data_IF_414243775833
#
_entry.id   IF_414243775833
#
_cell.length_a   1.000
_cell.length_b   1.000
_cell.length_c   1.000
_cell.angle_alpha   90.00
_cell.angle_beta   90.00
_cell.angle_gamma   90.00
#
_symmetry.space_group_name_H-M   'P 1'
#
loop_
_entity.id
_entity.type
_entity.pdbx_description
1 polymer ?
#
# COMPACT_ATOMS: atom_id res chain seq x y z
N UNK A 1 -16.79 -34.15 19.10
CA UNK A 1 -15.75 -32.99 18.00
C UNK A 1 -15.35 -33.59 16.19
N UNK A 2 -14.68 -35.07 16.39
CA UNK A 2 -14.85 -34.97 15.04
C UNK A 2 -16.12 -35.75 14.07
N UNK A 3 -17.04 -36.06 14.62
CA UNK A 3 -18.69 -35.78 13.76
C UNK A 3 -18.78 -34.44 13.54
N UNK A 4 -18.15 -33.25 13.98
CA UNK A 4 -18.54 -31.89 13.36
C UNK A 4 -18.13 -31.75 11.96
N UNK A 5 -17.21 -32.42 12.08
CA UNK A 5 -16.13 -32.13 10.43
C UNK A 5 -16.91 -33.10 9.62
N UNK A 6 -17.62 -34.08 9.83
CA UNK A 6 -18.24 -35.11 9.14
C UNK A 6 -19.65 -34.24 7.91
N UNK A 7 -19.86 -32.96 9.11
CA UNK A 7 -21.34 -32.09 8.76
C UNK A 7 -20.46 -30.89 7.73
N UNK A 8 -18.94 -30.44 8.13
CA UNK A 8 -18.14 -29.28 7.69
C UNK A 8 -18.20 -29.69 6.31
N UNK A 9 -18.11 -31.07 5.97
CA UNK A 9 -17.39 -31.37 4.66
C UNK A 9 -18.72 -31.22 3.50
N UNK A 10 -20.11 -30.77 3.48
CA UNK A 10 -20.85 -30.82 2.93
C UNK A 10 -20.80 -29.18 2.67
N UNK A 11 -20.26 -28.61 2.98
CA UNK A 11 -19.61 -27.09 3.10
C UNK A 11 -18.62 -26.74 3.04
N UNK A 12 -17.56 -27.20 2.75
CA UNK A 12 -16.42 -27.09 2.89
C UNK A 12 -16.30 -25.58 1.34
N UNK A 13 -16.91 -25.74 0.26
CA UNK A 13 -17.02 -25.09 -1.38
C UNK A 13 -17.24 -23.34 0.01
N UNK A 14 -18.36 -23.54 0.14
CA UNK A 14 -18.94 -22.70 1.17
C UNK A 14 -18.55 -21.42 2.17
N UNK A 15 -17.47 -22.69 3.04
CA UNK A 15 -16.40 -21.89 4.41
C UNK A 15 -15.30 -21.50 3.37
N UNK A 16 -15.17 -22.05 2.23
CA UNK A 16 -13.58 -21.74 1.53
C UNK A 16 -13.98 -19.72 1.06
N UNK A 17 -15.51 -20.30 0.53
CA UNK A 17 -15.71 -18.31 0.08
C UNK A 17 -15.96 -17.54 0.76
N UNK A 18 -16.55 -18.11 1.99
CA UNK A 18 -16.02 -17.02 3.34
C UNK A 18 -14.44 -16.74 3.76
N UNK A 19 -14.28 -17.43 3.39
CA UNK A 19 -12.66 -17.79 4.16
C UNK A 19 -12.16 -16.38 2.75
N UNK A 20 -12.24 -16.01 1.94
CA UNK A 20 -11.51 -15.41 0.72
C UNK A 20 -12.07 -14.17 0.49
N UNK A 21 -13.49 -14.43 1.25
CA UNK A 21 -14.41 -12.89 1.44
C UNK A 21 -13.51 -12.17 2.39
N UNK A 22 -13.36 -12.81 3.36
CA UNK A 22 -12.48 -12.01 4.77
C UNK A 22 -11.47 -11.91 4.69
N UNK A 23 -10.42 -12.47 3.78
CA UNK A 23 -9.10 -12.17 3.00
C UNK A 23 -9.26 -10.82 2.47
N UNK A 24 -10.22 -10.74 1.10
CA UNK A 24 -10.27 -9.66 0.46
C UNK A 24 -11.31 -8.46 1.67
N UNK A 25 -11.66 -8.89 2.56
CA UNK A 25 -11.86 -7.78 3.57
C UNK A 25 -11.23 -7.10 4.54
N UNK A 26 -9.70 -8.19 5.30
CA UNK A 26 -9.37 -7.28 5.66
C UNK A 26 -7.93 -6.86 4.64
N UNK A 27 -7.92 -7.22 3.70
CA UNK A 27 -6.98 -6.09 2.88
C UNK A 27 -7.68 -4.90 2.71
N UNK A 28 -9.10 -4.69 2.41
CA UNK A 28 -9.78 -3.51 2.27
C UNK A 28 -9.80 -2.44 3.75
N UNK A 29 -10.18 -3.10 4.50
CA UNK A 29 -9.69 -2.44 5.96
C UNK A 29 -8.34 -1.80 6.27
N UNK A 30 -7.30 -2.89 5.69
CA UNK A 30 -5.69 -2.37 5.71
C UNK A 30 -5.31 -1.21 5.35
N UNK A 31 -6.06 -1.09 3.65
CA UNK A 31 -5.56 -0.25 2.80
C UNK A 31 -6.27 1.38 3.09
N UNK A 32 -7.52 1.06 3.93
CA UNK A 32 -8.10 2.64 4.18
C UNK A 32 -6.79 3.85 4.79
N UNK A 33 -6.43 3.19 5.82
CA UNK A 33 -5.54 4.25 6.81
C UNK A 33 -4.58 4.35 5.79
N UNK A 34 -3.81 3.63 4.55
CA UNK A 34 -2.81 3.79 3.72
C UNK A 34 -2.88 5.10 2.53
N UNK A 35 -4.79 4.89 1.65
CA UNK A 35 -5.40 6.07 1.62
C UNK A 35 -5.50 7.17 1.82
N UNK A 36 -5.96 7.19 2.94
CA UNK A 36 -5.79 8.32 3.90
C UNK A 36 -4.51 9.20 4.15
N UNK A 37 -3.21 8.27 4.18
CA UNK A 37 -2.05 8.66 4.20
C UNK A 37 -1.73 9.12 3.20
N UNK A 38 -1.96 8.70 2.40
CA UNK A 38 -1.63 9.61 0.64
C UNK A 38 -2.29 10.31 0.39
N UNK A 39 -3.93 10.75 0.38
CA UNK A 39 -4.54 11.64 0.54
C UNK A 39 -3.50 13.23 1.30
N UNK A 40 -3.49 12.72 2.51
CA UNK A 40 -2.87 13.91 3.46
C UNK A 40 -1.26 14.37 3.33
N UNK A 41 -0.69 13.40 2.72
CA UNK A 41 0.72 13.50 2.47
C UNK A 41 1.32 14.12 1.45
N UNK A 42 0.67 12.95 0.41
CA UNK A 42 0.82 13.64 -0.72
C UNK A 42 0.16 14.76 -1.67
N UNK A 43 -0.77 14.45 -1.66
CA UNK A 43 -2.30 15.63 -1.38
C UNK A 43 -2.37 16.95 -0.83
N UNK A 44 -2.59 17.09 -0.03
CA UNK A 44 -2.49 18.25 1.32
C UNK A 44 -1.15 18.32 1.94
N UNK A 45 -0.05 17.76 1.94
CA UNK A 45 1.17 18.40 2.30
C UNK A 45 1.95 18.73 1.58
N UNK A 46 1.94 17.22 0.91
CA UNK A 46 3.33 17.85 -0.40
C UNK A 46 2.72 18.64 -1.90
N UNK A 47 1.22 18.96 -1.64
CA UNK A 47 0.93 20.00 -3.01
C UNK A 47 0.40 19.20 -3.91
N UNK A 48 0.40 17.90 -4.08
CA UNK A 48 0.40 16.62 -5.24
C UNK A 48 2.10 15.96 -5.34
N UNK A 49 3.04 16.17 -4.95
CA UNK A 49 4.00 15.95 -5.27
C UNK A 49 4.55 14.62 -3.95
N UNK A 50 4.30 13.34 -4.58
CA UNK A 50 4.49 11.80 -4.35
C UNK A 50 5.91 11.60 -3.77
N UNK A 51 7.16 12.19 -4.37
CA UNK A 51 8.18 12.26 -4.16
C UNK A 51 8.83 13.65 -3.94
N UNK A 52 9.71 13.92 -2.99
CA UNK A 52 10.52 14.77 -2.86
C UNK A 52 12.08 15.09 -3.86
N UNK A 53 12.29 14.31 -4.35
CA UNK A 53 13.07 14.13 -5.48
C UNK A 53 12.56 13.87 -6.75
N UNK A 54 12.95 14.19 -7.78
CA UNK A 54 11.93 14.60 -9.02
C UNK A 54 12.98 13.30 -9.93
N UNK A 55 12.45 12.76 -10.46
CA UNK A 55 12.71 11.09 -10.99
C UNK A 55 13.31 11.97 -12.58
N UNK A 56 13.26 12.54 -12.93
CA UNK A 56 14.28 13.74 -14.27
C UNK A 56 14.52 14.66 -13.75
N UNK A 57 16.10 15.11 -13.38
CA UNK A 57 16.29 16.77 -13.54
C UNK A 57 17.29 16.97 -14.21
N UNK A 58 17.08 18.16 -14.85
CA UNK A 58 18.54 19.18 -15.78
C UNK A 58 19.60 18.73 -15.48
N UNK A 59 20.36 18.49 -16.39
CA UNK A 59 22.03 18.63 -15.73
C UNK A 59 22.31 19.64 -15.21
N UNK A 60 22.02 21.07 -16.06
CA UNK A 60 22.39 22.27 -15.31
C UNK A 60 21.75 22.47 -13.79
N UNK A 61 20.83 21.62 -13.23
CA UNK A 61 20.71 21.98 -11.70
C UNK A 61 21.05 21.21 -11.40
N UNK A 62 21.41 19.41 -11.71
CA UNK A 62 22.31 18.78 -11.32
C UNK A 62 23.57 19.07 -11.15
N UNK A 63 24.14 19.45 -11.70
CA UNK A 63 25.85 20.48 -11.77
C UNK A 63 26.00 20.92 -10.21
N UNK A 64 24.80 22.24 -10.70
CA UNK A 64 24.32 23.38 -9.39
C UNK A 64 24.24 22.39 -8.09
N UNK A 65 23.61 21.64 -8.20
CA UNK A 65 23.23 20.48 -7.00
C UNK A 65 24.55 19.99 -6.08
N UNK A 66 25.32 19.05 -6.89
CA UNK A 66 26.35 18.60 -6.82
C UNK A 66 27.69 19.65 -6.76
N UNK A 67 27.56 20.78 -7.03
CA UNK A 67 28.60 21.89 -6.59
C UNK A 67 28.66 21.90 -5.17
N UNK A 68 27.69 22.09 -4.58
CA UNK A 68 26.73 22.47 -2.98
C UNK A 68 27.13 20.86 -1.91
N UNK A 69 27.29 19.62 -2.99
CA UNK A 69 27.82 18.74 -1.80
C UNK A 69 29.24 18.78 -1.67
N UNK A 70 29.41 18.29 -0.44
CA UNK A 70 30.97 18.05 0.02
C UNK A 70 31.60 16.79 -0.53
N UNK A 71 32.43 16.19 -1.31
CA UNK A 71 33.00 15.01 -1.59
C UNK A 71 33.76 14.59 -0.14
N UNK A 72 32.50 13.61 0.30
CA UNK A 72 32.75 12.85 1.24
C UNK A 72 33.58 11.49 1.11
#
# INVERSE_FOLDING_TARGET
MLKLMKYLKGSVFAILTVFLLLVVQAICDLSLPAYTSDIVNVGIMQNGIDRAVPDVIRKSELDTLTLLMEES
#
